data_IF_071453639387
#
_entry.id   IF_071453639387
#
_cell.length_a   1.000
_cell.length_b   1.000
_cell.length_c   1.000
_cell.angle_alpha   90.00
_cell.angle_beta   90.00
_cell.angle_gamma   90.00
#
_symmetry.space_group_name_H-M   'P 1'
#
loop_
_entity.id
_entity.type
_entity.pdbx_description
1 polymer ?
#
# COMPACT_ATOMS: atom_id res chain seq x y z
N UNK A 1 -43.07 -24.51 18.70
CA UNK A 1 -43.21 -23.47 18.83
C UNK A 1 -42.05 -22.40 19.72
N UNK A 2 -41.97 -22.90 21.19
CA UNK A 2 -41.23 -22.63 22.34
C UNK A 2 -39.95 -23.04 21.67
N UNK A 3 -39.94 -24.55 21.30
CA UNK A 3 -38.35 -24.45 21.49
C UNK A 3 -37.26 -23.77 20.11
N UNK A 4 -38.38 -23.40 19.03
CA UNK A 4 -37.61 -22.33 17.64
C UNK A 4 -37.67 -21.32 18.30
N UNK A 5 -38.25 -20.69 19.03
CA UNK A 5 -38.20 -19.24 19.70
C UNK A 5 -36.69 -19.61 20.39
N UNK A 6 -36.80 -20.40 21.08
CA UNK A 6 -35.10 -20.79 22.02
C UNK A 6 -34.17 -20.57 21.12
N UNK A 7 -34.27 -21.15 19.98
CA UNK A 7 -33.10 -21.10 18.93
C UNK A 7 -33.29 -20.06 18.14
N UNK A 8 -34.05 -19.23 17.93
CA UNK A 8 -34.04 -18.20 17.02
C UNK A 8 -32.86 -17.07 17.96
N UNK A 9 -33.34 -16.93 20.00
CA UNK A 9 -32.95 -16.17 20.53
C UNK A 9 -31.48 -16.60 20.61
N UNK A 10 -31.08 -18.07 20.55
CA UNK A 10 -29.83 -18.67 20.76
C UNK A 10 -28.41 -18.22 19.74
N UNK A 11 -29.38 -18.21 18.26
CA UNK A 11 -28.69 -17.46 17.37
C UNK A 11 -28.23 -16.55 17.41
N UNK A 12 -28.97 -15.26 17.71
CA UNK A 12 -28.93 -14.10 18.08
C UNK A 12 -27.76 -13.91 19.04
N UNK A 13 -27.80 -14.48 19.93
CA UNK A 13 -26.32 -14.30 20.99
C UNK A 13 -25.67 -14.51 20.91
N UNK A 14 -25.51 -15.91 19.87
CA UNK A 14 -24.30 -16.46 19.74
C UNK A 14 -23.80 -15.03 18.25
N UNK A 15 -24.34 -14.89 17.48
CA UNK A 15 -24.22 -13.74 16.62
C UNK A 15 -23.34 -12.40 17.41
N UNK A 16 -23.58 -11.97 18.23
CA UNK A 16 -23.37 -10.64 19.11
C UNK A 16 -21.99 -11.33 19.78
N UNK A 17 -21.96 -12.50 19.93
CA UNK A 17 -20.89 -12.69 20.73
C UNK A 17 -19.24 -12.94 19.75
N UNK A 18 -20.08 -13.94 18.45
CA UNK A 18 -19.19 -14.01 17.34
C UNK A 18 -18.61 -12.80 17.16
N UNK A 19 -19.34 -11.80 16.76
CA UNK A 19 -19.34 -10.42 16.37
C UNK A 19 -18.13 -9.61 17.09
N UNK A 20 -17.90 -9.57 18.80
CA UNK A 20 -17.30 -9.18 19.82
C UNK A 20 -15.78 -9.55 19.47
N UNK A 21 -15.83 -11.52 19.58
CA UNK A 21 -14.91 -12.07 19.69
C UNK A 21 -13.72 -11.53 18.32
N UNK A 22 -14.48 -11.57 17.25
CA UNK A 22 -14.06 -11.26 16.28
C UNK A 22 -13.72 -9.99 16.05
N UNK A 23 -14.15 -8.91 16.18
CA UNK A 23 -13.60 -7.63 16.16
C UNK A 23 -12.49 -7.36 17.20
N UNK A 24 -12.12 -7.75 18.03
CA UNK A 24 -11.32 -8.14 19.26
C UNK A 24 -9.80 -8.42 18.73
N UNK A 25 -10.38 -9.83 18.12
CA UNK A 25 -8.65 -9.99 17.44
C UNK A 25 -8.35 -9.63 15.85
N UNK A 26 -9.24 -8.86 15.55
CA UNK A 26 -8.62 -8.68 14.23
C UNK A 26 -7.49 -7.40 14.11
N UNK A 27 -6.35 -7.88 13.28
CA UNK A 27 -5.23 -6.94 12.83
C UNK A 27 -5.85 -5.91 11.63
N UNK A 28 -5.90 -4.47 11.42
CA UNK A 28 -6.16 -4.10 10.41
C UNK A 28 -5.19 -4.27 9.48
N UNK A 29 -5.42 -4.78 7.88
CA UNK A 29 -4.55 -5.40 7.05
C UNK A 29 -2.84 -4.03 7.12
N UNK A 30 -3.63 -2.54 7.30
CA UNK A 30 -2.13 -1.11 7.44
C UNK A 30 -1.66 -1.12 8.60
N UNK A 31 -2.16 -2.07 9.32
CA UNK A 31 -1.51 -2.32 10.87
C UNK A 31 -0.39 -3.39 10.76
N UNK A 32 -0.56 -4.20 10.21
CA UNK A 32 -0.21 -5.78 10.03
C UNK A 32 0.68 -5.58 8.82
N UNK A 33 0.99 -5.10 7.92
CA UNK A 33 1.88 -4.83 6.81
C UNK A 33 2.21 -3.19 6.46
N UNK A 34 1.95 -1.83 7.00
CA UNK A 34 2.84 -1.02 7.58
C UNK A 34 3.80 -1.47 8.14
N UNK A 35 4.61 -2.06 7.79
CA UNK A 35 6.43 -1.90 7.83
C UNK A 35 6.20 -0.41 7.96
N UNK A 36 7.41 0.01 8.83
CA UNK A 36 8.07 1.92 8.45
C UNK A 36 8.31 1.81 7.16
N UNK A 37 7.16 2.22 6.21
CA UNK A 37 7.37 2.20 4.73
C UNK A 37 9.24 2.49 4.21
N UNK A 38 9.37 1.77 3.31
CA UNK A 38 11.09 1.69 3.43
C UNK A 38 11.07 3.81 3.16
N UNK A 39 11.96 4.08 4.26
CA UNK A 39 12.26 5.18 4.53
C UNK A 39 13.87 5.52 3.94
N UNK A 40 13.25 5.89 2.47
CA UNK A 40 14.31 6.29 1.41
C UNK A 40 14.32 7.11 2.06
N UNK A 41 15.84 7.13 2.88
CA UNK A 41 16.91 8.29 3.39
C UNK A 41 17.58 8.43 2.11
N UNK A 42 17.62 8.08 0.79
CA UNK A 42 18.36 8.78 0.00
C UNK A 42 17.26 8.64 -1.68
N UNK A 43 16.40 9.14 -2.39
CA UNK A 43 15.56 9.25 -2.74
C UNK A 43 15.82 8.64 -4.30
N UNK A 44 17.60 9.32 -4.40
CA UNK A 44 18.18 8.82 -5.80
C UNK A 44 18.69 7.43 -5.90
N UNK A 45 19.34 6.49 -4.77
CA UNK A 45 19.73 4.93 -4.91
C UNK A 45 19.25 4.13 -4.79
N UNK A 46 17.70 3.90 -4.40
CA UNK A 46 17.23 3.39 -4.32
C UNK A 46 15.81 2.85 -4.98
N UNK A 47 16.14 3.35 -6.26
CA UNK A 47 14.96 2.64 -7.80
C UNK A 47 16.39 2.10 -8.67
N UNK A 48 17.68 2.15 -8.28
CA UNK A 48 18.38 2.21 -9.53
C UNK A 48 20.19 1.27 -8.85
N UNK A 49 20.45 1.43 -7.29
CA UNK A 49 21.49 1.02 -7.17
C UNK A 49 22.31 2.12 -6.84
N UNK A 50 23.61 2.15 -6.10
CA UNK A 50 24.44 2.60 -5.42
C UNK A 50 25.68 3.34 -6.55
N UNK A 51 25.68 2.46 -8.17
CA UNK A 51 26.26 2.71 -9.27
C UNK A 51 25.73 3.57 -10.42
N UNK A 52 24.17 4.54 -9.89
CA UNK A 52 23.53 4.99 -11.13
C UNK A 52 24.26 6.70 -10.77
N UNK A 53 25.06 7.07 -11.49
CA UNK A 53 24.88 8.32 -11.63
C UNK A 53 24.18 9.41 -12.16
N UNK A 54 23.19 9.16 -12.70
CA UNK A 54 21.82 9.62 -13.04
C UNK A 54 22.27 10.45 -14.46
N UNK A 55 23.66 10.42 -15.08
CA UNK A 55 24.07 10.76 -16.40
C UNK A 55 23.42 10.17 -17.88
N UNK A 56 22.41 10.25 -18.53
CA UNK A 56 21.94 10.36 -19.87
C UNK A 56 23.03 9.73 -20.47
N UNK A 57 23.78 8.55 -20.62
CA UNK A 57 24.81 8.43 -21.75
C UNK A 57 24.14 9.12 -23.20
N UNK A 58 25.07 9.62 -23.32
CA UNK A 58 25.01 10.90 -24.98
C UNK A 58 25.92 9.87 -25.77
N UNK A 59 24.86 9.37 -27.13
CA UNK A 59 25.94 9.19 -28.24
C UNK A 59 27.28 10.20 -29.06
N UNK A 60 27.52 9.48 -29.52
CA UNK A 60 28.48 10.50 -30.04
C UNK A 60 28.42 12.01 -30.68
N UNK A 61 26.93 11.74 -30.94
CA UNK A 61 26.24 12.98 -31.90
C UNK A 61 25.67 13.62 -30.57
N UNK A 62 25.60 14.09 -29.27
CA UNK A 62 25.14 15.02 -28.04
C UNK A 62 23.72 14.41 -27.86
N UNK A 63 23.31 13.31 -28.22
CA UNK A 63 21.50 13.13 -27.98
C UNK A 63 22.06 11.79 -27.20
N UNK A 64 20.50 12.11 -26.17
CA UNK A 64 20.29 11.21 -24.92
C UNK A 64 19.75 10.16 -25.33
N UNK A 65 20.44 8.74 -25.70
CA UNK A 65 20.59 7.58 -25.78
C UNK A 65 19.21 6.64 -26.23
N UNK A 66 18.51 7.37 -25.27
CA UNK A 66 17.16 7.05 -24.60
C UNK A 66 16.45 8.90 -25.05
N UNK A 67 15.39 8.77 -25.54
CA UNK A 67 14.84 10.21 -25.97
C UNK A 67 14.47 10.40 -25.14
N UNK A 68 14.11 11.91 -24.51
CA UNK A 68 13.38 12.57 -23.27
C UNK A 68 12.21 12.00 -23.27
N UNK A 69 11.56 11.60 -22.62
CA UNK A 69 10.01 11.14 -22.26
C UNK A 69 9.44 12.82 -22.31
N UNK A 70 9.16 13.64 -23.43
CA UNK A 70 8.01 14.49 -23.12
C UNK A 70 6.42 13.95 -22.81
N UNK A 71 6.57 13.89 -21.74
CA UNK A 71 5.43 14.31 -21.07
C UNK A 71 5.36 15.05 -20.20
N UNK A 72 4.04 15.40 -20.23
CA UNK A 72 3.27 16.74 -19.92
C UNK A 72 3.67 16.71 -18.51
N UNK A 73 4.51 17.61 -17.45
CA UNK A 73 4.67 18.03 -16.17
C UNK A 73 4.02 17.79 -15.52
N UNK A 74 3.56 16.87 -14.74
CA UNK A 74 2.70 16.08 -13.71
C UNK A 74 2.69 17.47 -12.43
N UNK A 75 1.33 17.61 -12.55
CA UNK A 75 0.94 18.80 -11.80
C UNK A 75 1.04 18.40 -10.56
N UNK A 76 1.86 19.10 -9.34
CA UNK A 76 1.18 18.79 -8.01
C UNK A 76 0.07 19.09 -7.41
N UNK A 77 -0.43 17.48 -7.10
CA UNK A 77 -1.92 17.80 -6.86
C UNK A 77 -2.00 18.83 -5.36
N UNK A 78 -2.24 19.28 -5.25
CA UNK A 78 -2.05 20.62 -4.12
C UNK A 78 -3.35 19.55 -3.24
N UNK A 79 -3.27 18.82 -1.75
CA UNK A 79 -4.00 18.73 -0.80
C UNK A 79 -4.62 20.23 -0.50
#
# INVERSE_FOLDING_TARGET
MKAFILAIIAAIGLGVVAMYALTSNQTFAYQAFATSGARVSEPGTNLVGEKWNGDPQTNDTGESAHGKATGEPSHPKRS
#
